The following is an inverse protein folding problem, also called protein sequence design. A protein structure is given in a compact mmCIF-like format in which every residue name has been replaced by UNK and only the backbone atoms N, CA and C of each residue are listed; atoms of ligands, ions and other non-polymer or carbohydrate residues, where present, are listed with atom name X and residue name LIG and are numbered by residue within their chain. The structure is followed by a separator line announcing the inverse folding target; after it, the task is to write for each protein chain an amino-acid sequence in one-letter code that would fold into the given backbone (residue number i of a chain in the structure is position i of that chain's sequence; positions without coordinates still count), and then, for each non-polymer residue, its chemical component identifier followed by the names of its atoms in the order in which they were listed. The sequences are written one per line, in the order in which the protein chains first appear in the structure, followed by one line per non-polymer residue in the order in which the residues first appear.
data_IF_188045592889
#
_entry.id   IF_188045592889
#
_cell.length_a   1.000
_cell.length_b   1.000
_cell.length_c   1.000
_cell.angle_alpha   90.00
_cell.angle_beta   90.00
_cell.angle_gamma   90.00
#
_symmetry.space_group_name_H-M   'P 1'
#
loop_
_entity.id
_entity.type
_entity.pdbx_description
1 polymer ?
#
# COMPACT_ATOMS: atom_id res chain seq x y z
N UNK A 1 -6.85 -15.54 -4.93
CA UNK A 1 -6.72 -14.58 -4.12
C UNK A 1 -8.04 -13.67 -4.79
N UNK A 2 -8.72 -13.24 -3.65
CA UNK A 2 -9.60 -12.45 -3.71
C UNK A 2 -9.23 -11.05 -3.68
N UNK A 3 -10.16 -10.28 -4.04
CA UNK A 3 -9.80 -8.84 -3.83
C UNK A 3 -11.60 -8.39 -3.22
N UNK A 4 -10.67 -7.51 -2.72
CA UNK A 4 -12.20 -6.54 -1.87
C UNK A 4 -12.08 -4.75 -2.19
N UNK A 5 -13.83 -5.23 -1.65
CA UNK A 5 -14.06 -2.99 -1.88
C UNK A 5 -13.87 -2.40 -0.49
N UNK A 6 -13.72 -1.64 -0.82
CA UNK A 6 -13.81 -0.59 0.38
C UNK A 6 -14.59 0.78 0.01
N UNK A 7 -15.02 1.45 1.20
CA UNK A 7 -15.89 2.66 1.20
C UNK A 7 -14.82 3.90 1.61
N UNK A 8 -14.79 4.52 0.92
CA UNK A 8 -13.79 5.79 1.01
C UNK A 8 -14.06 6.89 2.02
N UNK A 9 -15.16 7.13 2.10
CA UNK A 9 -16.35 7.90 2.95
C UNK A 9 -16.10 7.81 4.63
N UNK A 10 -15.43 6.12 4.55
CA UNK A 10 -15.61 6.03 6.09
C UNK A 10 -14.55 5.70 6.74
N UNK A 11 -13.51 6.20 6.00
CA UNK A 11 -12.27 5.98 6.73
C UNK A 11 -11.34 6.42 8.01
N UNK A 12 -11.05 5.42 8.49
CA UNK A 12 -10.72 6.46 10.51
C UNK A 12 -9.90 7.02 10.78
N UNK A 13 -9.91 7.99 11.24
CA UNK A 13 -9.05 8.89 11.05
C UNK A 13 -7.97 8.50 12.17
N UNK A 14 -6.24 8.46 11.55
CA UNK A 14 -5.08 7.98 11.38
C UNK A 14 -3.96 9.23 13.07
N UNK A 15 -4.62 10.20 12.76
CA UNK A 15 -3.97 11.50 12.70
C UNK A 15 -2.95 11.23 14.25
N UNK A 16 -3.84 10.57 14.92
CA UNK A 16 -3.49 10.49 16.50
C UNK A 16 -2.27 9.24 16.62
N UNK A 17 -2.27 8.03 16.09
CA UNK A 17 -1.36 7.03 15.78
C UNK A 17 -0.18 7.30 15.45
N UNK A 18 -0.14 8.32 14.09
CA UNK A 18 0.48 8.67 13.24
C UNK A 18 1.74 9.64 14.27
N UNK A 19 1.16 10.79 14.98
CA UNK A 19 1.69 11.48 15.97
C UNK A 19 2.59 10.76 16.38
N UNK A 20 1.96 9.58 17.97
CA UNK A 20 2.70 8.83 18.42
C UNK A 20 4.06 8.21 17.86
N UNK A 21 3.64 7.37 16.27
CA UNK A 21 4.82 6.61 15.79
C UNK A 21 5.81 7.71 15.58
N UNK A 22 5.62 8.80 15.41
CA UNK A 22 6.66 9.88 15.17
C UNK A 22 6.95 10.44 16.23
N UNK A 23 6.28 10.76 17.46
CA UNK A 23 7.05 11.45 18.63
C UNK A 23 7.74 10.28 19.61
N UNK A 24 7.47 8.96 19.36
CA UNK A 24 8.23 7.74 20.13
C UNK A 24 8.60 6.95 19.47
N UNK A 25 8.69 7.05 18.03
CA UNK A 25 9.41 6.15 17.62
C UNK A 25 10.75 6.81 15.95
N UNK A 26 10.06 8.01 15.64
CA UNK A 26 10.91 8.78 15.08
C UNK A 26 10.38 8.64 13.42
N UNK A 27 9.22 7.72 13.55
CA UNK A 27 8.51 6.72 11.99
C UNK A 27 8.18 8.18 11.27
N UNK A 28 8.19 8.45 9.83
CA UNK A 28 7.85 9.23 8.80
C UNK A 28 7.26 8.66 8.30
N UNK A 29 5.87 8.93 7.42
CA UNK A 29 5.06 8.57 6.51
C UNK A 29 4.56 9.93 5.53
N UNK A 30 5.33 9.29 4.16
CA UNK A 30 5.86 10.67 3.34
C UNK A 30 5.42 9.84 1.98
N UNK A 31 5.06 10.47 0.41
CA UNK A 31 5.26 10.02 -0.97
C UNK A 31 6.37 10.44 -1.02
N UNK A 32 7.67 9.70 -1.46
CA UNK A 32 8.81 9.60 -1.93
C UNK A 32 9.03 10.30 -3.12
N UNK A 33 9.31 11.19 -3.46
CA UNK A 33 10.28 12.00 -4.60
C UNK A 33 11.27 10.93 -5.91
N UNK A 34 11.10 11.90 -7.04
CA UNK A 34 11.89 11.16 -8.25
C UNK A 34 13.36 10.56 -7.52
N UNK A 35 14.11 11.38 -7.01
CA UNK A 35 15.37 11.10 -6.51
C UNK A 35 15.86 9.81 -5.83
N UNK A 36 14.19 9.27 -4.66
CA UNK A 36 14.52 8.20 -4.07
C UNK A 36 13.95 6.98 -5.04
N UNK A 37 13.49 7.05 -6.11
CA UNK A 37 12.53 6.27 -7.24
C UNK A 37 13.65 4.56 -6.75
N UNK A 38 15.04 4.31 -6.95
CA UNK A 38 15.99 3.35 -7.04
C UNK A 38 15.77 2.54 -5.97
N UNK A 39 16.19 3.62 -4.97
CA UNK A 39 16.00 3.12 -3.42
C UNK A 39 14.93 2.55 -2.89
N UNK A 40 13.72 3.14 -3.34
CA UNK A 40 12.79 2.69 -3.33
C UNK A 40 12.02 1.30 -3.74
N UNK A 41 12.48 1.09 -4.97
CA UNK A 41 12.05 0.24 -5.68
C UNK A 41 13.24 -1.10 -5.66
N UNK A 42 14.67 -1.08 -5.38
CA UNK A 42 15.03 -1.81 -5.12
C UNK A 42 15.61 -2.43 -3.59
N UNK A 43 14.95 -1.21 -2.94
CA UNK A 43 14.41 -1.83 -1.30
C UNK A 43 13.01 -3.13 -1.54
N UNK A 44 11.94 -2.13 -2.07
CA UNK A 44 10.62 -3.71 -2.14
C UNK A 44 11.11 -4.85 -2.99
N UNK A 45 12.22 -4.61 -3.82
CA UNK A 45 12.76 -5.93 -4.64
C UNK A 45 13.67 -6.82 -3.49
N UNK A 46 14.33 -6.17 -2.83
CA UNK A 46 15.22 -6.87 -1.95
C UNK A 46 14.29 -7.51 -1.08
N UNK A 47 13.26 -6.66 0.02
CA UNK A 47 12.26 -7.26 1.18
C UNK A 47 11.00 -8.21 0.65
N UNK A 48 10.83 -8.06 -0.57
CA UNK A 48 9.42 -8.79 -1.00
C UNK A 48 9.70 -9.16 -2.16
N UNK A 49 8.81 -8.86 -3.48
CA UNK A 49 9.04 -9.53 -4.74
C UNK A 49 9.48 -8.99 -5.79
N UNK A 50 9.65 -9.25 -6.99
CA UNK A 50 10.32 -9.23 -8.09
C UNK A 50 9.09 -7.87 -8.76
N UNK A 51 7.53 -8.66 -8.56
CA UNK A 51 6.67 -8.06 -9.01
C UNK A 51 6.09 -6.86 -8.44
N UNK A 52 6.41 -7.06 -7.30
CA UNK A 52 5.60 -5.63 -6.24
C UNK A 52 6.84 -4.37 -6.69
N UNK A 53 8.25 -4.94 -6.77
CA UNK A 53 9.22 -4.14 -7.25
C UNK A 53 8.93 -3.08 -8.48
N UNK A 54 8.26 -4.08 -9.87
CA UNK A 54 7.68 -3.04 -10.81
C UNK A 54 6.27 -2.59 -11.02
N UNK A 55 5.59 -2.84 -9.86
CA UNK A 55 4.49 -2.27 -9.60
C UNK A 55 4.57 -0.81 -9.02
N UNK A 56 5.85 -1.05 -8.01
CA UNK A 56 6.43 0.04 -7.34
C UNK A 56 6.75 0.96 -7.99
N UNK A 57 7.18 0.52 -9.19
CA UNK A 57 8.18 1.64 -10.23
C UNK A 57 7.00 2.03 -10.64
N UNK A 58 6.38 1.57 -11.33
CA UNK A 58 4.93 2.30 -12.17
C UNK A 58 4.58 3.37 -11.04
N UNK A 59 3.97 2.84 -9.99
CA UNK A 59 3.48 4.10 -8.98
C UNK A 59 4.59 5.44 -8.76
N UNK A 60 5.71 5.37 -9.26
CA UNK A 60 6.48 6.50 -9.61
C UNK A 60 6.50 7.60 -11.13
N UNK A 61 5.32 6.91 -11.64
CA UNK A 61 4.99 7.90 -12.96
C UNK A 61 4.17 8.98 -13.26
N UNK A 62 3.40 8.90 -12.15
CA UNK A 62 2.66 9.72 -10.95
C UNK A 62 3.27 11.74 -10.64
N UNK A 63 2.57 12.12 -10.68
CA UNK A 63 3.30 13.33 -10.15
C UNK A 63 2.36 14.03 -9.38
N UNK A 64 1.91 13.64 -7.59
CA UNK A 64 2.51 13.20 -6.95
C UNK A 64 2.73 11.88 -6.57
N UNK A 65 3.95 11.20 -6.77
CA UNK A 65 3.52 9.47 -6.87
C UNK A 65 2.91 8.95 -6.11
N UNK A 66 2.55 7.79 -6.84
CA UNK A 66 1.34 7.04 -6.01
C UNK A 66 1.79 5.90 -5.07
N UNK A 67 2.67 6.63 -4.09
CA UNK A 67 3.22 5.42 -3.22
C UNK A 67 3.61 6.68 -1.92
N UNK A 68 3.29 5.59 -0.54
CA UNK A 68 3.96 6.38 0.44
C UNK A 68 4.95 5.17 0.78
N UNK A 69 5.83 5.66 1.84
CA UNK A 69 6.68 4.96 2.55
C UNK A 69 6.64 5.30 4.21
N UNK A 70 6.78 4.27 4.64
CA UNK A 70 6.94 4.78 6.17
C UNK A 70 8.58 4.54 6.38
N UNK A 71 9.65 5.76 7.15
CA UNK A 71 10.78 5.29 7.59
C UNK A 71 11.18 5.95 8.92
N UNK A 72 12.24 5.27 9.43
CA UNK A 72 13.58 5.99 10.92
C UNK A 72 14.33 6.63 10.12
N UNK A 73 14.83 7.80 10.15
CA UNK A 73 16.03 7.86 9.75
C UNK A 73 16.24 7.98 8.01
N UNK A 74 17.26 6.87 7.75
CA UNK A 74 17.23 6.73 5.90
C UNK A 74 16.85 5.31 6.08
N UNK A 75 16.41 4.37 6.80
CA UNK A 75 15.77 2.96 6.65
C UNK A 75 14.33 2.93 6.44
N UNK A 76 13.65 2.23 5.55
CA UNK A 76 12.23 2.06 4.65
C UNK A 76 11.87 1.22 5.51
N UNK A 77 10.79 1.22 6.36
CA UNK A 77 9.97 0.10 6.98
C UNK A 77 9.05 -0.40 6.41
N UNK A 78 8.26 0.06 5.74
CA UNK A 78 7.54 -0.08 5.22
C UNK A 78 6.90 0.88 3.65
N UNK A 79 6.00 -0.08 2.73
CA UNK A 79 5.84 1.16 1.53
C UNK A 79 3.77 0.58 1.48
N UNK A 80 3.37 1.58 0.74
CA UNK A 80 2.01 1.40 0.17
C UNK A 80 1.65 2.04 -1.31
N UNK A 81 2.00 0.94 -2.45
CA UNK A 81 1.26 2.06 -3.52
C UNK A 81 -0.04 1.57 -3.89
N UNK A 82 -0.48 2.29 -4.62
CA UNK A 82 -2.05 2.72 -5.22
C UNK A 82 -1.88 3.36 -6.86
N UNK A 83 -3.16 2.46 -7.51
CA UNK A 83 -2.95 3.19 -9.46
C UNK A 83 -2.07 2.39 -10.27
N UNK A 84 -1.38 1.67 -9.25
CA UNK A 84 -0.27 0.77 -9.70
C UNK A 84 0.00 -0.01 -10.93
N UNK A 85 -1.16 -1.28 -10.10
CA UNK A 85 -1.36 -2.36 -11.59
C UNK A 85 -2.49 -2.21 -12.11
N UNK A 86 -3.57 -1.41 -11.77
CA UNK A 86 -4.56 -1.19 -12.10
C UNK A 86 -5.07 0.16 -11.85
N UNK A 87 -5.98 1.35 -12.25
CA UNK A 87 -6.83 1.98 -11.96
C UNK A 87 -7.72 2.06 -10.50
N UNK A 88 -7.67 2.53 -9.69
CA UNK A 88 -8.59 2.43 -8.56
C UNK A 88 -7.96 1.49 -7.44
N UNK A 89 -7.28 0.65 -7.81
CA UNK A 89 -6.51 -0.53 -6.59
C UNK A 89 -5.25 -0.16 -5.90
N UNK A 90 -5.55 -0.25 -4.38
CA UNK A 90 -5.05 -0.04 -3.90
C UNK A 90 -3.90 -1.57 -3.69
N UNK A 91 -2.72 -1.37 -3.93
CA UNK A 91 -1.27 -2.28 -3.58
C UNK A 91 -0.37 -1.97 -4.56
N UNK A 92 1.05 -2.84 -4.66
CA UNK A 92 1.03 -3.78 -3.32
C UNK A 92 1.27 -2.75 -1.91
N UNK A 93 1.61 -3.75 -0.89
CA UNK A 93 1.78 -2.93 0.03
C UNK A 93 2.81 -3.70 1.20
N UNK A 94 3.72 -3.37 1.66
CA UNK A 94 4.30 -4.60 2.82
C UNK A 94 4.89 -3.40 3.94
N UNK A 95 5.35 -4.18 4.96
CA UNK A 95 6.30 -4.06 5.92
C UNK A 95 7.18 -4.67 6.47
N UNK A 96 8.30 -4.38 6.98
CA UNK A 96 9.49 -5.51 7.56
C UNK A 96 9.09 -6.25 8.05
N UNK A 97 9.68 -7.49 8.68
CA UNK A 97 8.81 -8.35 9.45
C UNK A 97 8.72 -8.01 11.04
N UNK A 98 10.07 -7.62 11.16
CA UNK A 98 9.98 -6.89 12.99
C UNK A 98 9.30 -5.66 12.91
N UNK A 99 8.89 -4.99 11.80
CA UNK A 99 8.06 -3.77 12.18
C UNK A 99 6.34 -3.81 12.17
N UNK A 100 6.17 -5.44 11.85
CA UNK A 100 4.45 -6.11 11.88
C UNK A 100 3.66 -5.45 13.34
N UNK A 101 2.97 -5.05 13.29
CA UNK A 101 2.11 -5.28 14.70
C UNK A 101 2.15 -3.98 15.24
N UNK A 102 3.39 -2.96 14.60
CA UNK A 102 3.39 -1.36 15.46
C UNK A 102 2.74 -0.22 14.76
N UNK A 103 1.47 -0.93 14.20
CA UNK A 103 0.39 0.30 13.66
C UNK A 103 1.21 0.63 11.96
N UNK A 104 2.29 0.54 11.55
CA UNK A 104 2.66 1.41 10.46
C UNK A 104 2.33 0.90 8.99
N UNK A 105 1.47 -0.38 9.00
CA UNK A 105 0.68 -0.62 7.71
C UNK A 105 -0.56 -0.31 7.59
N UNK A 106 -1.18 0.01 8.81
CA UNK A 106 -2.24 0.35 8.78
C UNK A 106 -2.51 1.86 8.69
N UNK A 107 -1.23 2.71 9.06
CA UNK A 107 -1.33 4.06 8.73
C UNK A 107 -0.92 4.25 7.03
N UNK A 108 -0.12 3.50 6.46
CA UNK A 108 0.05 3.33 4.79
C UNK A 108 -1.13 2.59 4.24
N UNK A 109 -1.76 2.04 4.67
CA UNK A 109 -3.28 1.54 3.91
C UNK A 109 -4.16 2.96 3.86
N UNK A 110 -4.24 3.22 4.99
CA UNK A 110 -4.76 4.80 5.37
C UNK A 110 -5.15 5.58 4.31
N UNK A 111 -3.54 5.81 4.27
CA UNK A 111 -2.65 7.28 3.25
C UNK A 111 -3.43 7.05 2.02
N UNK A 112 -3.21 5.67 1.47
CA UNK A 112 -3.20 5.35 0.25
C UNK A 112 -4.97 5.16 -0.17
N UNK A 113 -5.75 5.20 0.99
CA UNK A 113 -7.01 5.19 0.22
C UNK A 113 -7.81 6.31 0.37
N UNK A 114 -6.79 7.26 1.19
CA UNK A 114 -7.27 9.02 1.53
C UNK A 114 -6.95 8.98 0.35
N UNK A 115 -5.77 8.68 -0.49
CA UNK A 115 -5.24 9.57 -1.48
C UNK A 115 -5.96 9.75 -2.51
N UNK A 116 -6.79 7.88 -2.67
CA UNK A 116 -7.77 7.22 -3.86
C UNK A 116 -9.16 8.33 -3.53
N UNK A 117 -9.37 8.77 -2.01
CA UNK A 117 -10.43 9.64 -2.33
C UNK A 117 -9.91 10.87 -3.19
N UNK A 118 -9.48 11.01 -2.50
CA UNK A 118 -8.71 12.69 -2.97
C UNK A 118 -8.46 13.02 -4.57
N UNK A 119 -8.21 12.07 -5.22
CA UNK A 119 -8.43 11.58 -6.90
C UNK A 119 -10.18 11.45 -7.28
N UNK A 120 -10.71 11.67 -6.24
CA UNK A 120 -11.97 11.75 -6.50
C UNK A 120 -13.00 10.61 -6.61
N UNK A 121 -12.29 9.35 -6.29
CA UNK A 121 -12.81 7.76 -6.01
C UNK A 121 -13.91 7.54 -4.52
N UNK A 122 -14.74 7.26 -4.64
CA UNK A 122 -16.07 6.70 -3.85
C UNK A 122 -15.34 5.69 -2.97
N UNK A 123 -15.39 4.56 -3.91
CA UNK A 123 -14.67 3.49 -3.21
C UNK A 123 -13.32 2.93 -3.89
N UNK A 124 -12.59 2.15 -3.45
CA UNK A 124 -11.14 1.31 -3.82
C UNK A 124 -11.18 -0.04 -3.79
N UNK A 125 -10.87 -0.86 -4.66
CA UNK A 125 -10.45 -2.07 -5.21
C UNK A 125 -9.12 -2.13 -3.60
N UNK A 126 -8.92 -3.42 -3.37
CA UNK A 126 -7.84 -4.07 -2.58
C UNK A 126 -7.56 -5.09 -3.05
N UNK A 127 -6.58 -5.04 -4.10
CA UNK A 127 -5.98 -6.63 -4.77
C UNK A 127 -5.60 -7.55 -4.40
N UNK A 128 -5.76 -8.71 -5.02
CA UNK A 128 -4.68 -9.40 -4.89
C UNK A 128 -4.84 -9.95 -2.70
N UNK A 129 -5.75 -9.99 -2.20
CA UNK A 129 -5.73 -9.66 -0.54
C UNK A 129 -5.16 -11.25 -0.21
N UNK A 130 -4.21 -10.74 0.92
CA UNK A 130 -3.52 -12.24 1.72
C UNK A 130 -3.05 -11.03 2.76
N UNK A 131 -3.76 -11.13 4.44
CA UNK A 131 -4.74 -11.54 4.93
C UNK A 131 -6.18 -10.95 5.00
N UNK A 132 -7.45 -11.23 4.38
CA UNK A 132 -8.38 -10.24 4.35
C UNK A 132 -9.08 -10.03 6.01
N UNK A 133 -9.04 -10.63 6.61
CA UNK A 133 -9.20 -10.22 8.05
C UNK A 133 -8.54 -8.76 8.48
N UNK A 134 -7.31 -8.40 7.77
CA UNK A 134 -6.57 -7.26 8.64
C UNK A 134 -7.12 -5.80 7.89
N UNK A 135 -7.97 -6.50 6.37
CA UNK A 135 -8.49 -5.13 5.70
C UNK A 135 -10.08 -4.82 6.30
N UNK A 136 -10.58 -5.81 6.43
CA UNK A 136 -11.81 -6.25 7.02
C UNK A 136 -12.17 -5.29 8.07
N UNK A 137 -10.93 -5.60 9.54
CA UNK A 137 -10.67 -5.03 10.22
C UNK A 137 -10.01 -3.31 10.43
N UNK A 138 -9.38 -2.99 9.60
CA UNK A 138 -8.54 -1.68 9.56
C UNK A 138 -9.56 -0.47 8.92
N UNK A 139 -10.28 -0.95 7.60
CA UNK A 139 -11.24 0.05 6.79
C UNK A 139 -12.39 -0.90 5.96
N UNK A 140 -12.75 -1.80 6.74
CA UNK A 140 -14.47 -2.28 7.00
C UNK A 140 -14.15 -2.77 5.28
N UNK A 141 -13.33 -3.49 4.99
CA UNK A 141 -13.33 -3.63 3.50
C UNK A 141 -14.30 -5.25 3.71
N UNK A 142 -15.20 -5.42 2.08
CA UNK A 142 -15.49 -6.52 2.17
C UNK A 142 -15.15 -7.20 0.73
N UNK A 143 -15.22 -8.56 0.76
CA UNK A 143 -15.07 -9.48 -0.10
C UNK A 143 -15.83 -8.96 -1.50
N UNK A 144 -15.07 -9.12 -2.93
CA UNK A 144 -15.86 -8.77 -4.19
C UNK A 144 -16.33 -10.38 -4.53
N UNK A 145 -17.73 -10.17 -4.54
CA UNK A 145 -18.08 -11.81 -4.74
C UNK A 145 -17.03 -12.41 -6.38
N UNK A 146 -16.80 -13.32 -6.45
CA UNK A 146 -16.24 -13.74 -7.79
C UNK A 146 -14.62 -13.57 -8.20
N UNK A 147 -14.15 -12.73 -7.07
CA UNK A 147 -13.10 -12.19 -7.57
C UNK A 147 -11.80 -12.90 -7.75
N UNK A 148 -11.94 -14.15 -7.51
CA UNK A 148 -11.17 -15.20 -7.35
C UNK A 148 -10.58 -14.91 -9.38
N UNK A 149 -11.24 -14.46 -10.17
CA UNK A 149 -10.60 -14.24 -11.28
C UNK A 149 -10.81 -12.67 -11.54
N UNK A 150 -9.77 -12.29 -11.28
CA UNK A 150 -9.23 -10.54 -11.30
C UNK A 150 -8.32 -10.35 -12.22
N UNK A 151 -7.69 -8.98 -12.17
CA UNK A 151 -6.52 -8.91 -13.34
C UNK A 151 -5.50 -9.55 -13.37
N UNK A 152 -5.25 -10.25 -12.25
CA UNK A 152 -4.07 -11.25 -12.76
C UNK A 152 -4.31 -12.75 -12.82
N UNK A 153 -5.15 -12.74 -13.54
CA UNK A 153 -5.94 -14.17 -13.98
C UNK A 153 -4.89 -14.74 -15.17
N UNK A 154 -4.06 -14.00 -16.26
CA UNK A 154 -3.59 -14.52 -16.71
C UNK A 154 -2.36 -14.35 -16.79
N UNK A 155 -1.39 -13.58 -15.31
CA UNK A 155 -0.32 -13.46 -15.70
C UNK A 155 0.71 -14.33 -15.36
N UNK A 156 1.86 -13.49 -16.17
CA UNK A 156 2.84 -14.38 -16.30
C UNK A 156 4.01 -14.63 -15.08
N UNK A 157 4.28 -15.75 -15.18
CA UNK A 157 5.31 -15.85 -14.13
C UNK A 157 6.62 -16.09 -14.01
N UNK A 158 7.38 -14.89 -13.29
CA UNK A 158 8.56 -14.84 -13.50
C UNK A 158 9.13 -16.22 -13.15
N UNK A 159 10.28 -16.42 -13.92
CA UNK A 159 11.48 -17.77 -13.95
C UNK A 159 12.15 -17.88 -12.89
N UNK A 160 11.81 -19.45 -12.61
CA UNK A 160 12.15 -19.84 -11.33
C UNK A 160 13.88 -19.73 -11.40
#
# INVERSE_FOLDING_TARGET
MHDMLVRLLDLPDISEAEKNLFENHGVIFKRPISPEKSIVVDWTKKHFSKNWADETEVAFASKPVNCFIAQRGQEILGFACFESTAKNFFGPTGVLTDQRGKGIGKILLIKALMALKNMGYTYAIIGGVGPAGYYEQAVGAKIIEKSEKSIYQNLLKQPK
#
